data_IF_696201234323
#
_entry.id   IF_696201234323
#
_cell.length_a   1.000
_cell.length_b   1.000
_cell.length_c   1.000
_cell.angle_alpha   90.00
_cell.angle_beta   90.00
_cell.angle_gamma   90.00
#
_symmetry.space_group_name_H-M   'P 1'
#
loop_
_entity.id
_entity.type
_entity.pdbx_description
1 polymer ?
#
# COMPACT_ATOMS: atom_id res chain seq x y z
N UNK A 1 -16.79 20.95 -43.66
CA UNK A 1 -16.91 21.95 -42.05
C UNK A 1 -15.53 21.09 -41.68
N UNK A 2 -14.96 21.45 -41.41
CA UNK A 2 -13.48 21.40 -40.58
C UNK A 2 -13.60 21.45 -39.16
N UNK A 3 -13.34 20.37 -38.90
CA UNK A 3 -12.81 20.00 -37.04
C UNK A 3 -11.44 20.58 -37.02
N UNK A 4 -11.12 21.68 -36.41
CA UNK A 4 -10.28 21.96 -35.62
C UNK A 4 -10.10 21.69 -34.36
N UNK A 5 -8.47 20.57 -34.25
CA UNK A 5 -8.02 20.06 -33.27
C UNK A 5 -6.93 21.05 -32.95
N UNK A 6 -7.79 21.70 -31.61
CA UNK A 6 -6.87 22.73 -31.25
C UNK A 6 -5.88 22.26 -29.80
N UNK A 7 -4.68 22.04 -29.97
CA UNK A 7 -3.53 21.76 -28.67
C UNK A 7 -4.00 21.38 -27.64
N UNK A 8 -4.08 19.67 -26.87
CA UNK A 8 -4.08 19.61 -26.21
C UNK A 8 -2.85 19.63 -25.56
N UNK A 9 -1.75 21.05 -25.07
CA UNK A 9 -0.34 20.42 -24.73
C UNK A 9 -0.16 21.09 -23.56
N UNK A 10 0.58 20.51 -22.32
CA UNK A 10 0.76 21.08 -21.48
C UNK A 10 0.03 20.82 -20.08
N UNK A 11 -0.17 19.38 -19.73
CA UNK A 11 -0.14 18.47 -17.90
C UNK A 11 0.54 17.01 -18.36
N UNK A 12 1.35 17.12 -18.60
CA UNK A 12 2.29 16.20 -18.84
C UNK A 12 3.18 16.05 -17.40
N UNK A 13 2.73 14.55 -16.22
CA UNK A 13 3.34 14.46 -15.42
C UNK A 13 4.47 14.55 -15.70
N UNK A 14 5.34 15.06 -14.93
CA UNK A 14 6.80 15.70 -14.67
C UNK A 14 7.61 14.49 -15.38
N UNK A 15 8.35 14.59 -15.68
CA UNK A 15 9.29 14.19 -17.08
C UNK A 15 9.86 13.15 -16.54
N UNK A 16 10.00 11.57 -17.01
CA UNK A 16 10.39 10.14 -16.17
C UNK A 16 11.94 10.17 -16.73
N UNK A 17 12.42 11.06 -16.94
CA UNK A 17 14.05 11.03 -17.16
C UNK A 17 14.54 11.49 -16.65
N UNK A 18 14.45 11.10 -15.02
CA UNK A 18 14.88 11.32 -13.65
C UNK A 18 15.38 10.03 -13.65
N UNK A 19 14.68 8.94 -14.00
CA UNK A 19 15.02 7.18 -13.65
C UNK A 19 15.75 6.47 -14.64
N UNK A 20 16.32 6.99 -15.41
CA UNK A 20 16.89 5.96 -16.24
C UNK A 20 18.29 6.46 -16.65
N UNK A 21 18.91 6.60 -15.70
CA UNK A 21 20.14 7.11 -16.41
C UNK A 21 21.55 6.61 -15.51
N UNK A 22 20.36 5.56 -14.31
CA UNK A 22 22.02 4.44 -14.04
C UNK A 22 20.44 3.05 -14.45
N UNK A 23 20.68 2.21 -15.36
CA UNK A 23 20.15 1.20 -15.34
C UNK A 23 21.80 0.25 -14.88
N UNK A 24 21.21 0.27 -13.38
CA UNK A 24 21.13 -1.21 -12.66
C UNK A 24 21.41 -2.49 -13.97
N UNK A 25 21.65 -2.91 -14.01
CA UNK A 25 21.25 -4.16 -14.90
C UNK A 25 20.92 -5.49 -14.07
N UNK A 26 19.96 -5.30 -13.33
CA UNK A 26 19.57 -5.73 -12.31
C UNK A 26 18.66 -7.29 -12.96
N UNK A 27 19.89 -8.24 -12.98
CA UNK A 27 19.39 -9.59 -13.51
C UNK A 27 18.12 -10.31 -12.55
N UNK A 28 16.87 -10.19 -12.81
CA UNK A 28 16.02 -10.53 -12.02
C UNK A 28 15.81 -12.16 -12.12
N UNK A 29 16.03 -12.95 -11.68
CA UNK A 29 15.66 -14.40 -11.37
C UNK A 29 13.95 -14.73 -11.49
N UNK A 30 13.81 -14.07 -10.04
CA UNK A 30 12.26 -15.00 -8.94
C UNK A 30 12.48 -13.14 -8.69
N UNK A 31 10.72 -12.97 -9.15
CA UNK A 31 9.97 -12.07 -8.95
C UNK A 31 8.94 -12.23 -7.36
N UNK A 32 9.02 -11.93 -6.40
CA UNK A 32 7.56 -12.03 -6.09
C UNK A 32 6.54 -11.18 -6.17
N UNK A 33 5.51 -11.74 -7.15
CA UNK A 33 4.11 -11.23 -7.12
C UNK A 33 3.30 -10.43 -6.72
N UNK A 34 3.33 -10.76 -5.29
CA UNK A 34 2.09 -10.72 -4.45
C UNK A 34 2.83 -10.86 -3.08
N UNK A 35 3.80 -9.99 -2.55
CA UNK A 35 4.29 -9.51 -1.45
C UNK A 35 3.61 -8.56 -0.68
N UNK A 36 3.67 -8.31 0.74
CA UNK A 36 2.88 -7.64 1.28
C UNK A 36 3.32 -6.32 2.31
N UNK A 37 2.75 -5.60 2.58
CA UNK A 37 3.33 -5.07 4.09
C UNK A 37 1.96 -4.49 4.47
N UNK A 38 1.69 -5.34 5.22
CA UNK A 38 0.38 -5.06 6.18
C UNK A 38 0.32 -3.63 7.49
N UNK A 39 -0.80 -3.40 8.14
CA UNK A 39 -0.51 -2.77 9.03
C UNK A 39 0.16 -2.54 10.02
N UNK A 40 -0.26 -3.70 10.49
CA UNK A 40 0.42 -4.88 11.84
C UNK A 40 2.18 -4.47 11.99
N UNK A 41 2.64 -4.03 10.71
CA UNK A 41 4.11 -3.50 11.15
C UNK A 41 4.16 -2.04 10.64
N UNK A 42 3.80 -1.54 9.77
CA UNK A 42 3.79 -0.04 10.47
C UNK A 42 4.41 0.74 11.15
N UNK A 43 5.11 1.76 11.07
CA UNK A 43 5.10 2.69 12.12
C UNK A 43 4.35 3.57 13.02
N UNK A 44 4.02 2.51 14.53
CA UNK A 44 2.87 3.11 15.07
C UNK A 44 2.42 4.77 15.27
N UNK A 45 2.92 4.97 14.86
CA UNK A 45 2.81 6.84 14.67
C UNK A 45 2.45 7.61 13.38
N UNK A 46 2.66 6.58 12.14
CA UNK A 46 2.64 7.21 10.70
C UNK A 46 1.43 7.66 10.55
N UNK A 47 0.55 7.35 11.08
CA UNK A 47 -0.83 8.33 10.52
C UNK A 47 -1.46 9.52 11.62
N UNK A 48 -0.38 9.84 12.69
CA UNK A 48 -1.05 10.87 13.52
C UNK A 48 0.13 11.70 13.39
N UNK A 49 1.39 11.48 12.73
CA UNK A 49 2.44 12.60 13.02
C UNK A 49 2.49 13.43 12.05
N UNK A 50 1.64 13.76 10.92
CA UNK A 50 1.16 14.58 9.98
C UNK A 50 -0.29 14.50 10.12
N UNK A 51 -1.46 13.87 10.65
CA UNK A 51 -2.52 14.25 10.22
C UNK A 51 -2.85 16.01 10.75
N UNK A 52 -4.14 16.03 9.65
CA UNK A 52 -4.51 17.44 9.89
C UNK A 52 -5.04 17.30 11.51
N UNK A 53 -4.93 18.65 12.18
CA UNK A 53 -4.64 19.10 13.75
C UNK A 53 -6.51 18.62 13.95
N UNK A 54 -7.49 18.90 13.45
CA UNK A 54 -8.93 18.30 13.17
C UNK A 54 -9.56 16.92 13.10
N UNK A 55 -8.53 15.88 12.34
CA UNK A 55 -8.46 14.66 12.27
C UNK A 55 -7.32 13.71 13.01
N UNK A 56 -6.66 14.45 13.67
CA UNK A 56 -5.32 13.64 14.43
C UNK A 56 -6.23 12.65 15.24
N UNK A 57 -6.85 12.84 16.18
CA UNK A 57 -7.57 11.83 17.24
C UNK A 57 -7.96 11.05 16.68
N UNK A 58 -8.80 11.05 15.48
CA UNK A 58 -9.37 9.88 14.75
C UNK A 58 -8.33 9.28 13.60
N UNK A 59 -7.62 9.18 13.36
CA UNK A 59 -6.63 8.58 12.57
C UNK A 59 -6.22 7.34 13.38
N UNK A 60 -6.16 6.43 12.31
CA UNK A 60 -5.65 4.93 13.21
C UNK A 60 -4.48 5.59 14.49
N UNK A 61 -4.63 5.09 15.32
CA UNK A 61 -3.37 4.74 16.30
C UNK A 61 -3.46 3.45 17.38
N UNK A 62 -2.28 3.32 18.12
CA UNK A 62 -2.11 2.17 18.30
C UNK A 62 -2.29 2.27 20.23
N UNK A 63 -3.62 1.15 20.35
CA UNK A 63 -3.86 1.51 21.93
C UNK A 63 -3.58 0.18 22.30
N UNK A 64 -3.37 0.32 23.34
CA UNK A 64 -3.17 -0.86 24.48
C UNK A 64 -4.50 -1.80 25.11
N UNK A 65 -4.65 -2.55 24.82
CA UNK A 65 -5.67 -3.79 25.25
C UNK A 65 -5.20 -4.62 25.82
N UNK A 66 -6.23 -5.65 26.77
CA UNK A 66 -6.39 -6.88 26.91
C UNK A 66 -5.39 -7.80 25.84
N UNK A 67 -4.67 -8.26 25.96
CA UNK A 67 -4.17 -8.98 24.89
C UNK A 67 -2.97 -8.57 23.61
N UNK A 68 -2.79 -7.42 24.17
CA UNK A 68 -1.82 -6.81 23.30
C UNK A 68 -1.82 -5.33 22.88
N UNK A 69 -1.52 -4.83 21.67
CA UNK A 69 -1.58 -3.85 21.02
C UNK A 69 -2.46 -3.43 19.43
N UNK A 70 -3.08 -2.67 19.22
CA UNK A 70 -4.24 -3.07 18.50
C UNK A 70 -3.97 -1.29 17.80
N UNK A 71 -3.99 -1.43 16.19
CA UNK A 71 -4.53 -0.30 15.10
C UNK A 71 -5.85 0.44 15.72
N UNK A 72 -6.47 1.20 15.91
CA UNK A 72 -8.23 1.55 16.19
C UNK A 72 -7.82 2.64 15.64
N UNK A 73 -9.23 3.28 14.64
CA UNK A 73 -9.82 4.61 14.38
C UNK A 73 -11.28 4.71 14.57
N UNK A 74 -11.69 5.63 15.15
CA UNK A 74 -13.35 6.18 15.31
C UNK A 74 -13.63 5.38 16.14
N UNK A 75 -13.47 4.31 16.75
CA UNK A 75 -13.22 3.15 17.96
C UNK A 75 -13.60 1.96 17.08
N UNK A 76 -12.85 1.88 15.74
CA UNK A 76 -12.89 0.69 14.78
C UNK A 76 -11.74 -0.40 15.00
N UNK A 77 -11.50 -1.29 15.28
CA UNK A 77 -10.47 -2.29 15.19
C UNK A 77 -9.87 -2.44 14.27
N UNK A 78 -8.78 -2.22 13.57
CA UNK A 78 -7.95 -2.46 12.37
C UNK A 78 -7.25 -3.52 11.87
N UNK A 79 -7.27 -4.07 13.41
CA UNK A 79 -6.05 -5.27 13.53
C UNK A 79 -5.06 -5.01 14.20
N UNK A 80 -3.89 -6.15 14.51
CA UNK A 80 -3.40 -5.91 16.06
C UNK A 80 -2.25 -5.51 15.39
N UNK A 81 -1.10 -4.59 16.28
CA UNK A 81 -0.03 -3.55 16.18
C UNK A 81 1.31 -4.99 16.37
N UNK A 82 2.50 -4.60 15.40
CA UNK A 82 3.70 -5.63 15.95
C UNK A 82 3.31 -7.30 16.23
N UNK A 83 2.60 -7.65 15.67
CA UNK A 83 2.10 -8.99 15.14
C UNK A 83 1.70 -9.60 14.33
N UNK A 84 2.17 -10.84 13.89
CA UNK A 84 1.63 -11.43 12.61
C UNK A 84 -0.06 -11.43 12.50
N UNK A 85 -0.75 -10.38 11.46
CA UNK A 85 -1.97 -10.01 11.37
C UNK A 85 -2.83 -10.69 11.33
N UNK A 86 -2.46 -12.16 10.79
CA UNK A 86 -3.32 -13.16 10.38
C UNK A 86 -4.11 -13.52 11.89
N UNK A 87 -5.18 -13.59 12.34
CA UNK A 87 -5.84 -13.79 13.30
C UNK A 87 -6.37 -14.74 13.18
N UNK A 88 -5.90 -16.19 13.02
CA UNK A 88 -5.93 -17.35 12.87
C UNK A 88 -5.60 -17.14 15.21
N UNK A 89 -7.19 -17.67 15.84
CA UNK A 89 -7.03 -18.19 17.09
C UNK A 89 -6.12 -19.54 16.63
N UNK A 90 -5.21 -19.77 17.23
CA UNK A 90 -4.46 -20.69 17.09
C UNK A 90 -4.81 -21.63 18.31
N UNK A 91 -4.79 -21.33 19.72
CA UNK A 91 -5.34 -22.38 20.39
C UNK A 91 -6.32 -23.15 20.49
N UNK A 92 -7.59 -22.97 19.82
CA UNK A 92 -8.31 -23.32 19.56
C UNK A 92 -8.64 -24.38 18.55
N UNK A 93 -7.19 -24.92 17.61
CA UNK A 93 -7.42 -25.72 16.88
C UNK A 93 -6.23 -27.10 16.79
N UNK A 94 -5.68 -26.41 18.10
CA UNK A 94 -4.43 -27.81 18.77
C UNK A 94 -3.09 -27.56 17.52
N UNK A 95 -3.45 -26.78 16.86
CA UNK A 95 -2.08 -26.39 15.86
C UNK A 95 -1.68 -25.02 15.75
N UNK A 96 -0.01 -25.35 16.24
CA UNK A 96 0.97 -24.22 15.96
C UNK A 96 0.49 -23.98 14.26
N UNK A 97 0.49 -22.06 14.61
CA UNK A 97 0.69 -21.73 13.17
C UNK A 97 1.79 -21.80 12.16
N UNK A 98 2.22 -22.08 11.15
CA UNK A 98 3.53 -22.51 10.82
C UNK A 98 4.43 -20.69 11.00
N UNK A 99 3.61 -19.64 11.20
CA UNK A 99 4.68 -18.49 11.85
C UNK A 99 4.74 -18.45 13.40
N UNK A 100 4.40 -19.28 14.23
CA UNK A 100 4.81 -19.32 15.57
C UNK A 100 6.17 -20.06 15.11
N UNK A 101 6.05 -21.49 14.61
CA UNK A 101 7.52 -21.61 14.01
C UNK A 101 8.60 -21.40 13.37
N UNK A 102 7.97 -20.44 12.51
CA UNK A 102 9.04 -19.25 11.65
C UNK A 102 9.54 -18.48 13.40
N UNK A 103 8.86 -18.10 14.08
CA UNK A 103 9.50 -17.47 15.24
C UNK A 103 10.30 -18.22 16.29
N UNK A 104 10.07 -19.55 16.69
CA UNK A 104 10.85 -20.22 16.87
C UNK A 104 12.39 -20.59 16.23
N UNK A 105 12.02 -20.77 15.21
CA UNK A 105 13.15 -20.74 14.35
C UNK A 105 14.34 -19.39 14.53
N UNK A 106 13.70 -18.64 14.86
CA UNK A 106 14.71 -17.17 14.73
C UNK A 106 14.67 -16.29 13.60
N UNK A 107 13.35 -16.51 12.41
CA UNK A 107 13.09 -15.90 11.48
C UNK A 107 13.04 -14.67 11.86
N UNK A 108 12.36 -13.69 12.65
CA UNK A 108 11.85 -12.70 13.10
C UNK A 108 12.74 -11.85 14.14
N UNK A 109 13.97 -12.73 14.44
CA UNK A 109 14.99 -12.12 15.49
C UNK A 109 15.24 -10.95 15.36
N UNK A 110 15.46 -9.70 16.00
CA UNK A 110 15.71 -8.12 15.66
C UNK A 110 14.28 -7.04 15.16
N UNK A 111 13.33 -7.44 15.38
CA UNK A 111 11.99 -6.84 15.12
C UNK A 111 11.43 -6.87 13.95
N UNK A 112 10.54 -5.52 13.41
CA UNK A 112 9.55 -5.93 12.09
C UNK A 112 9.80 -6.15 10.80
N UNK A 113 10.59 -7.11 10.02
CA UNK A 113 11.30 -7.47 9.29
C UNK A 113 10.48 -6.92 8.36
N UNK A 114 9.31 -6.93 7.99
CA UNK A 114 8.40 -6.71 6.70
C UNK A 114 8.53 -5.13 6.19
N UNK A 115 8.60 -4.58 7.79
CA UNK A 115 9.29 -2.69 7.58
C UNK A 115 10.07 -2.47 7.94
N UNK A 116 11.11 -2.79 8.00
CA UNK A 116 13.04 -2.84 8.08
C UNK A 116 13.37 -2.80 7.15
N UNK A 117 14.02 -2.47 6.31
CA UNK A 117 14.62 -2.06 4.83
C UNK A 117 15.35 -3.24 5.20
N UNK A 118 16.50 -3.45 6.01
CA UNK A 118 17.43 -4.24 5.99
C UNK A 118 17.40 -5.62 6.40
N UNK A 119 16.46 -5.74 7.48
CA UNK A 119 15.67 -7.03 7.82
C UNK A 119 15.32 -7.47 6.82
N UNK A 120 14.47 -6.95 5.72
CA UNK A 120 13.32 -7.34 4.83
C UNK A 120 14.46 -8.60 3.64
N UNK A 121 15.32 -7.68 3.64
CA UNK A 121 16.79 -8.08 2.23
C UNK A 121 17.31 -9.03 2.85
N UNK A 122 17.22 -9.09 3.95
CA UNK A 122 18.07 -10.56 4.45
C UNK A 122 17.05 -11.55 4.21
N UNK A 123 15.95 -11.24 4.46
CA UNK A 123 14.43 -12.41 4.05
C UNK A 123 14.41 -12.42 3.12
N UNK A 124 14.62 -11.65 1.97
CA UNK A 124 14.55 -11.84 0.14
C UNK A 124 15.87 -12.56 -0.28
N UNK A 125 17.01 -12.54 0.17
CA UNK A 125 18.06 -12.50 -0.02
C UNK A 125 18.13 -14.26 0.47
N UNK A 126 17.54 -14.88 1.70
CA UNK A 126 17.29 -15.96 2.02
C UNK A 126 16.34 -16.84 1.09
N UNK A 127 15.34 -16.11 0.77
CA UNK A 127 14.15 -17.19 0.04
C UNK A 127 14.38 -17.02 -1.57
N UNK A 128 16.34 -16.35 -2.08
CA UNK A 128 16.08 -16.17 -3.27
C UNK A 128 15.42 -15.16 -3.91
N UNK A 129 15.13 -14.54 -3.34
CA UNK A 129 13.99 -13.01 -4.14
C UNK A 129 14.80 -11.79 -4.53
N UNK A 130 14.40 -11.60 -5.83
CA UNK A 130 15.23 -10.40 -6.03
C UNK A 130 14.82 -9.44 -6.27
N UNK A 131 13.10 -9.29 -6.00
CA UNK A 131 12.43 -8.56 -6.32
C UNK A 131 11.37 -8.47 -5.73
N UNK A 132 10.56 -7.36 -5.11
CA UNK A 132 9.29 -7.97 -4.75
C UNK A 132 7.87 -6.49 -5.46
N UNK A 133 6.79 -7.07 -5.70
CA UNK A 133 5.67 -6.03 -5.80
C UNK A 133 4.68 -6.01 -4.48
N UNK A 134 5.05 -5.08 -3.92
CA UNK A 134 4.15 -4.95 -2.32
C UNK A 134 2.83 -4.45 -2.40
N UNK A 135 2.00 -5.50 -2.31
CA UNK A 135 0.92 -4.55 -1.70
C UNK A 135 0.94 -4.21 -0.43
N UNK A 136 -0.63 -3.15 -0.32
CA UNK A 136 -0.65 -2.20 1.23
C UNK A 136 -1.57 -3.18 1.58
N UNK A 137 -2.07 -1.55 2.50
CA UNK A 137 -2.91 -2.32 3.82
C UNK A 137 -4.62 -2.19 3.56
N UNK A 138 -4.42 -2.00 2.34
CA UNK A 138 -5.95 -1.46 1.49
C UNK A 138 -7.27 -2.58 2.64
N UNK A 139 -7.18 -3.93 2.59
CA UNK A 139 -7.85 -4.64 3.44
C UNK A 139 -8.13 -4.05 4.71
N UNK A 140 -7.01 -3.38 5.70
CA UNK A 140 -7.52 -2.67 6.43
C UNK A 140 -8.24 -1.20 6.48
N UNK A 141 -7.74 -0.61 5.46
CA UNK A 141 -8.32 0.78 5.23
C UNK A 141 -10.08 0.74 4.99
N UNK A 142 -10.33 -0.94 4.26
CA UNK A 142 -11.77 -0.74 4.12
C UNK A 142 -12.70 -0.80 5.73
N UNK A 143 -12.23 -1.11 6.73
CA UNK A 143 -12.52 -0.82 7.66
C UNK A 143 -12.70 0.43 8.55
N UNK A 144 -12.42 1.03 7.83
CA UNK A 144 -12.37 3.43 8.15
C UNK A 144 -13.41 3.84 7.20
N UNK A 145 -14.54 4.25 7.73
CA UNK A 145 -15.70 4.38 7.17
C UNK A 145 -15.68 5.89 6.91
N UNK A 146 -15.01 6.79 7.62
CA UNK A 146 -14.92 7.72 7.32
C UNK A 146 -13.93 8.52 5.71
N UNK A 147 -14.54 8.77 4.92
CA UNK A 147 -13.74 9.09 3.93
C UNK A 147 -12.76 9.83 3.71
N UNK A 148 -12.60 10.87 4.41
CA UNK A 148 -11.75 11.89 4.36
C UNK A 148 -10.64 10.93 5.37
N UNK A 149 -10.74 10.25 6.33
CA UNK A 149 -9.81 10.10 7.30
C UNK A 149 -9.11 8.25 6.73
N UNK A 150 -9.88 7.58 5.71
CA UNK A 150 -9.51 6.93 4.94
C UNK A 150 -8.45 7.72 3.67
N UNK A 151 -8.80 8.42 2.91
CA UNK A 151 -7.69 9.19 1.96
C UNK A 151 -6.68 10.00 2.96
N UNK A 152 -6.53 10.24 4.17
CA UNK A 152 -5.28 10.45 4.64
C UNK A 152 -4.89 9.69 4.74
N UNK A 153 -5.69 8.52 5.97
CA UNK A 153 -4.44 7.32 5.69
C UNK A 153 -4.29 6.61 4.90
N UNK A 154 -4.74 6.82 3.78
CA UNK A 154 -3.92 6.04 1.90
C UNK A 154 -2.65 6.93 1.64
N UNK A 155 -2.37 8.29 1.64
CA UNK A 155 -1.88 9.29 1.66
C UNK A 155 -0.81 9.01 2.45
N UNK A 156 -0.76 9.05 4.01
CA UNK A 156 0.37 9.09 4.52
C UNK A 156 0.82 7.53 4.48
N UNK A 157 0.31 6.31 3.82
CA UNK A 157 0.88 5.00 3.63
C UNK A 157 1.68 5.18 2.55
N UNK A 158 0.72 5.35 1.25
CA UNK A 158 1.42 6.05 0.23
C UNK A 158 3.07 6.97 -0.03
N UNK A 159 3.26 7.86 0.60
CA UNK A 159 4.39 8.49 1.11
C UNK A 159 5.42 7.69 2.16
N UNK A 160 5.23 6.91 2.67
CA UNK A 160 6.23 6.26 3.74
C UNK A 160 6.66 4.75 2.72
N UNK A 161 5.16 4.26 2.32
CA UNK A 161 5.96 3.45 1.17
C UNK A 161 7.02 3.70 0.12
N UNK A 162 6.45 4.80 -0.61
CA UNK A 162 7.74 5.53 -1.62
C UNK A 162 9.01 5.42 -0.71
N UNK A 163 8.93 5.99 -0.09
CA UNK A 163 10.25 6.59 0.81
C UNK A 163 11.00 5.10 0.88
N UNK A 164 10.10 3.97 1.61
CA UNK A 164 10.58 2.44 2.12
C UNK A 164 11.44 2.21 0.79
N UNK A 165 10.58 1.89 -0.49
CA UNK A 165 11.45 1.66 -1.76
C UNK A 165 12.57 2.37 -2.41
N UNK A 166 12.45 3.90 -2.05
CA UNK A 166 13.90 4.43 -2.30
C UNK A 166 15.00 3.78 -1.38
N UNK A 167 15.17 3.17 -0.51
CA UNK A 167 16.16 2.68 0.00
C UNK A 167 16.98 1.83 -0.16
N UNK A 168 16.23 0.95 -1.36
CA UNK A 168 16.47 -0.08 -1.90
C UNK A 168 16.25 -0.23 -3.86
N UNK A 169 16.81 1.05 -4.06
CA UNK A 169 16.09 0.80 -5.75
C UNK A 169 16.45 -0.54 -6.44
N UNK A 170 15.37 -0.68 -7.24
CA UNK A 170 15.08 -2.06 -8.01
C UNK A 170 14.59 -3.30 -6.76
N UNK A 171 14.74 -3.45 -6.08
CA UNK A 171 14.19 -4.23 -4.92
C UNK A 171 12.65 -4.04 -4.80
N UNK A 172 12.40 -3.45 -4.70
CA UNK A 172 10.66 -2.75 -4.17
C UNK A 172 10.17 -2.26 -5.03
N UNK A 173 9.00 -2.92 -5.34
CA UNK A 173 7.88 -2.25 -5.78
C UNK A 173 6.54 -2.26 -5.71
N UNK A 174 6.37 -0.97 -4.91
CA UNK A 174 5.06 -0.85 -4.19
C UNK A 174 4.15 -0.07 -4.45
N UNK A 175 2.92 -0.60 -4.37
CA UNK A 175 1.72 -0.57 -4.97
C UNK A 175 1.09 0.99 -3.61
N UNK A 176 0.44 1.80 -4.52
CA UNK A 176 -0.23 2.63 -4.08
C UNK A 176 -1.33 2.38 -3.71
N UNK A 177 -1.87 2.37 -2.48
CA UNK A 177 -3.87 2.37 -2.10
C UNK A 177 -4.43 3.23 -2.44
N UNK A 178 -5.19 3.14 -3.12
CA UNK A 178 -6.07 3.67 -3.68
C UNK A 178 -7.64 3.89 -2.90
N UNK A 179 -8.41 5.04 -2.69
CA UNK A 179 -9.15 5.61 -1.99
C UNK A 179 -10.42 5.29 -3.03
N UNK A 180 -11.69 4.18 -2.76
CA UNK A 180 -12.63 3.87 -3.92
C UNK A 180 -13.86 4.64 -3.58
N UNK A 181 -13.78 5.36 -2.73
CA UNK A 181 -15.46 5.99 -2.34
C UNK A 181 -15.96 7.21 -3.26
N UNK A 182 -14.90 7.65 -4.51
CA UNK A 182 -14.96 8.94 -5.53
C UNK A 182 -13.96 8.31 -6.34
N UNK A 183 -14.07 8.73 -7.95
CA UNK A 183 -13.18 8.18 -8.88
C UNK A 183 -12.22 9.34 -9.40
N UNK A 184 -12.34 11.02 -9.00
CA UNK A 184 -11.57 11.91 -8.87
C UNK A 184 -10.94 11.91 -7.85
N UNK A 185 -10.87 11.25 -6.60
CA UNK A 185 -10.05 11.60 -5.84
C UNK A 185 -9.07 9.87 -5.35
N UNK A 186 -9.79 8.87 -6.12
CA UNK A 186 -8.87 7.91 -6.80
C UNK A 186 -7.59 8.70 -7.90
N UNK A 187 -8.08 9.28 -8.40
CA UNK A 187 -6.89 9.69 -10.19
C UNK A 187 -5.87 10.68 -9.80
N UNK A 188 -6.55 11.76 -8.33
CA UNK A 188 -5.61 12.23 -7.71
C UNK A 188 -4.85 11.89 -6.90
N UNK A 189 -5.16 10.75 -6.34
CA UNK A 189 -3.98 10.24 -5.38
C UNK A 189 -3.49 9.32 -6.26
N UNK A 190 -3.54 8.85 -7.37
CA UNK A 190 -3.18 7.44 -8.34
C UNK A 190 -1.91 8.70 -9.04
N UNK A 191 -2.50 9.85 -9.21
CA UNK A 191 -1.21 10.82 -10.18
C UNK A 191 -0.26 11.38 -8.86
N UNK A 192 -0.45 11.54 -7.61
CA UNK A 192 0.62 11.89 -6.49
C UNK A 192 1.14 10.76 -6.12
N UNK A 193 0.52 9.56 -6.02
CA UNK A 193 1.52 8.46 -6.15
C UNK A 193 2.36 8.64 -6.86
N UNK A 194 1.90 8.51 -8.40
CA UNK A 194 3.18 8.44 -10.06
C UNK A 194 4.02 9.61 -9.39
N UNK A 195 4.24 10.65 -8.76
CA UNK A 195 4.88 11.42 -8.73
C UNK A 195 6.24 11.45 -7.37
N UNK A 196 5.60 10.64 -6.17
CA UNK A 196 6.45 9.85 -5.26
C UNK A 196 7.36 8.76 -6.00
N UNK A 197 6.63 8.21 -6.85
CA UNK A 197 8.26 7.65 -7.77
C UNK A 197 7.14 5.85 -7.21
N UNK A 198 6.23 5.87 -6.88
CA UNK A 198 5.14 4.50 -6.92
C UNK A 198 4.75 3.75 -8.87
N UNK A 199 4.94 2.57 -8.61
CA UNK A 199 4.95 2.37 -10.29
C UNK A 199 3.77 1.63 -10.21
N UNK A 200 2.60 1.42 -9.93
CA UNK A 200 1.26 0.64 -9.54
C UNK A 200 0.20 1.41 -8.46
N UNK A 201 -1.15 1.00 -8.33
CA UNK A 201 -2.05 1.33 -7.64
C UNK A 201 -2.53 -0.61 -7.08
N UNK A 202 -3.12 -0.61 -5.71
CA UNK A 202 -3.94 -1.38 -5.42
C UNK A 202 -5.63 -0.85 -5.29
N UNK A 203 -6.13 -0.99 -6.05
CA UNK A 203 -7.71 -0.82 -5.36
C UNK A 203 -8.38 -2.71 -5.23
N UNK A 204 -8.66 -2.04 -3.63
CA UNK A 204 -9.79 -3.17 -3.30
C UNK A 204 -11.58 -2.68 -3.91
N UNK A 205 -11.90 -3.98 -4.23
CA UNK A 205 -13.66 -3.71 -4.94
C UNK A 205 -14.42 -4.38 -3.51
N UNK A 206 -15.29 -3.72 -3.21
CA UNK A 206 -16.22 -4.28 -2.04
C UNK A 206 -17.54 -4.19 -2.55
N UNK A 207 -18.79 -5.45 -2.64
CA UNK A 207 -19.97 -5.23 -2.83
C UNK A 207 -20.29 -3.65 -3.11
N UNK A 208 -20.14 -3.00 -2.13
CA UNK A 208 -20.74 -1.38 -1.98
C UNK A 208 -19.81 -0.66 -2.70
N UNK A 209 -18.35 -0.93 -3.31
CA UNK A 209 -18.03 -0.30 -4.26
C UNK A 209 -18.72 -0.44 -5.47
N UNK A 210 -19.15 0.79 -6.35
CA UNK A 210 -19.41 0.65 -7.53
C UNK A 210 -18.57 -0.11 -8.52
N UNK A 211 -19.48 -0.98 -9.57
CA UNK A 211 -18.56 -2.25 -10.13
C UNK A 211 -18.03 -1.64 -11.55
N UNK A 212 -16.35 -1.91 -11.14
CA UNK A 212 -15.45 -1.63 -12.24
C UNK A 212 -16.10 -2.09 -13.31
N UNK A 213 -16.73 -3.28 -13.81
CA UNK A 213 -16.92 -3.33 -15.11
C UNK A 213 -17.59 -2.72 -15.43
N UNK A 214 -18.57 -2.03 -15.40
CA UNK A 214 -19.81 -1.29 -15.53
C UNK A 214 -19.13 -0.18 -16.57
N UNK A 215 -19.64 0.05 -18.11
CA UNK A 215 -18.64 0.80 -19.22
C UNK A 215 -19.86 2.16 -18.92
N UNK A 216 -19.80 2.64 -17.98
CA UNK A 216 -21.15 3.72 -18.03
C UNK A 216 -20.24 5.28 -17.88
N UNK A 217 -18.95 5.29 -17.85
CA UNK A 217 -17.90 6.17 -17.75
C UNK A 217 -17.34 6.49 -16.10
N UNK A 218 -18.16 6.05 -14.87
CA UNK A 218 -17.94 5.83 -13.75
C UNK A 218 -16.42 6.61 -13.33
N UNK A 219 -15.85 5.45 -13.84
CA UNK A 219 -14.32 5.02 -13.77
C UNK A 219 -13.48 5.61 -14.08
N UNK A 220 -13.94 6.44 -15.54
CA UNK A 220 -13.01 6.98 -16.45
C UNK A 220 -12.04 8.04 -15.90
N UNK A 221 -12.19 9.16 -14.68
CA UNK A 221 -11.19 9.34 -14.35
C UNK A 221 -9.53 9.19 -13.92
N UNK A 222 -9.89 7.86 -13.01
CA UNK A 222 -8.95 6.57 -12.45
C UNK A 222 -8.41 6.00 -14.16
N UNK A 223 -8.91 5.94 -15.03
CA UNK A 223 -8.87 5.33 -15.95
C UNK A 223 -7.15 6.13 -17.06
N UNK A 224 -7.97 7.38 -16.96
CA UNK A 224 -7.45 8.45 -17.80
C UNK A 224 -5.67 8.77 -16.62
N UNK A 225 -5.79 8.43 -15.16
CA UNK A 225 -5.43 9.03 -14.67
C UNK A 225 -3.99 7.99 -14.76
N UNK A 226 -4.81 6.46 -14.39
CA UNK A 226 -3.97 5.18 -14.88
C UNK A 226 -2.67 5.29 -15.87
N UNK A 227 -3.28 5.66 -17.07
CA UNK A 227 -3.48 5.62 -18.51
C UNK A 227 -2.06 6.85 -18.62
N UNK A 228 -2.20 7.88 -18.33
CA UNK A 228 -1.29 9.42 -18.15
C UNK A 228 0.09 9.12 -17.33
N UNK A 229 0.08 7.91 -16.13
CA UNK A 229 0.75 8.01 -15.29
C UNK A 229 1.77 6.44 -15.79
N UNK A 230 0.96 5.91 -16.49
CA UNK A 230 1.49 4.68 -16.96
C UNK A 230 1.87 3.50 -15.63
N UNK A 231 0.86 3.80 -15.14
CA UNK A 231 0.67 2.94 -13.68
C UNK A 231 -0.32 1.91 -13.46
N UNK A 232 -0.06 0.41 -13.68
CA UNK A 232 -1.18 -0.88 -13.75
C UNK A 232 -1.71 -0.21 -12.61
N UNK A 233 -3.15 -0.59 -12.20
CA UNK A 233 -3.82 -0.79 -11.51
C UNK A 233 -4.12 -2.46 -11.27
N UNK A 234 -4.14 -3.04 -9.84
CA UNK A 234 -4.15 -4.07 -9.28
C UNK A 234 -5.15 -4.29 -8.77
N UNK A 235 -6.28 -5.35 -9.11
CA UNK A 235 -7.98 -5.89 -8.44
C UNK A 235 -7.20 -6.81 -7.12
N UNK A 236 -7.06 -6.32 -5.52
CA UNK A 236 -6.96 -7.20 -4.51
C UNK A 236 -8.04 -7.56 -4.04
N UNK A 237 -8.50 -9.00 -3.79
CA UNK A 237 -9.09 -9.72 -3.23
C UNK A 237 -8.69 -10.54 -1.90
N UNK A 238 -8.91 -10.30 -0.79
CA UNK A 238 -8.55 -10.82 0.30
C UNK A 238 -9.23 -11.72 1.02
#
# INVERSE_FOLDING_TARGET
>A
MGWHLQSMDNMICADSEFLLDERLELEYKIVSGDSHMDMSWLPGDLFTSEAPAHLKELMPQVVDRDGGQYWVSEGQDLGPFGSMGFGFDAPKRGLRRRIDRMFDAGYYEGGGHPSTPELRMKDMEMDGVDAEVIYGMTTAGMRIKNVEILTHTYRAYNRWIADFCKTKPGRWYALACIPVHDPEVAADELRRASDMGLRGADMFVTPETRPIYMRDGYWDPLWRAAAECKMPVSFHIG
#
